data_IF_934270509190
#
_entry.id   IF_934270509190
#
_cell.length_a   1.000
_cell.length_b   1.000
_cell.length_c   1.000
_cell.angle_alpha   90.00
_cell.angle_beta   90.00
_cell.angle_gamma   90.00
#
_symmetry.space_group_name_H-M   'P 1'
#
loop_
_entity.id
_entity.type
_entity.pdbx_description
1 polymer ?
#
# COMPACT_ATOMS: atom_id res chain seq x y z
N UNK A 1 -22.33 -14.73 15.53
CA UNK A 1 -20.95 -14.02 16.09
C UNK A 1 -22.07 -12.80 16.03
N UNK A 2 -21.58 -12.21 17.31
CA UNK A 2 -21.33 -10.43 17.40
C UNK A 2 -20.03 -9.80 17.35
N UNK A 3 -19.55 -8.66 16.57
CA UNK A 3 -18.64 -8.41 16.72
C UNK A 3 -18.35 -6.57 17.37
N UNK A 4 -17.52 -6.53 17.53
CA UNK A 4 -17.37 -5.08 17.66
C UNK A 4 -16.86 -3.86 16.77
N UNK A 5 -16.47 -4.20 15.78
CA UNK A 5 -16.41 -4.00 14.28
C UNK A 5 -16.08 -4.76 13.39
N UNK A 6 -16.46 -4.43 12.67
CA UNK A 6 -16.55 -5.53 10.92
C UNK A 6 -15.85 -4.13 10.03
N UNK A 7 -15.50 -4.55 9.38
CA UNK A 7 -14.41 -3.93 8.14
C UNK A 7 -14.56 -4.55 7.22
N UNK A 8 -15.32 -3.84 6.16
CA UNK A 8 -15.47 -4.12 4.62
C UNK A 8 -14.40 -4.38 3.57
N UNK A 9 -13.76 -5.06 3.10
CA UNK A 9 -12.70 -4.78 2.25
C UNK A 9 -11.26 -4.90 2.88
N UNK A 10 -10.39 -6.24 2.31
CA UNK A 10 -9.72 -6.43 3.08
C UNK A 10 -8.06 -5.93 1.92
N UNK A 11 -8.45 -4.61 1.63
CA UNK A 11 -7.24 -4.13 0.69
C UNK A 11 -6.37 -3.41 1.94
N UNK A 12 -5.00 -2.44 0.94
CA UNK A 12 -4.14 -1.94 1.62
C UNK A 12 -4.39 -1.21 3.07
N UNK A 13 -5.86 -0.31 3.09
CA UNK A 13 -6.18 0.41 4.37
C UNK A 13 -7.10 -0.63 5.51
N UNK A 14 -7.88 -1.40 5.31
CA UNK A 14 -8.43 -2.49 6.05
C UNK A 14 -7.73 -3.84 6.33
N UNK A 15 -6.41 -3.73 5.73
CA UNK A 15 -5.90 -4.77 6.66
C UNK A 15 -4.87 -3.96 7.72
N UNK A 16 -4.48 -3.27 7.94
CA UNK A 16 -3.50 -1.75 8.38
C UNK A 16 -4.85 -1.56 9.74
N UNK A 17 -6.09 -1.47 9.18
CA UNK A 17 -6.97 -1.08 10.53
C UNK A 17 -7.09 -2.25 11.15
N UNK A 18 -7.53 -3.04 10.30
CA UNK A 18 -7.62 -4.72 11.09
C UNK A 18 -6.98 -5.28 12.19
N UNK A 19 -5.31 -5.05 11.56
CA UNK A 19 -4.22 -5.40 12.51
C UNK A 19 -3.78 -4.50 13.66
N UNK A 20 -4.01 -3.08 13.44
CA UNK A 20 -4.27 -2.19 14.60
C UNK A 20 -5.62 -2.22 15.96
N UNK A 21 -7.12 -2.31 14.90
CA UNK A 21 -7.82 -2.69 16.38
C UNK A 21 -7.56 -4.13 16.83
N UNK A 22 -6.97 -4.98 16.14
CA UNK A 22 -6.89 -5.91 17.01
C UNK A 22 -5.92 -6.22 18.11
N UNK A 23 -4.70 -4.89 17.89
CA UNK A 23 -3.79 -5.12 19.11
C UNK A 23 -5.03 -4.63 20.42
N UNK A 24 -6.07 -3.92 20.68
CA UNK A 24 -7.10 -4.05 21.92
C UNK A 24 -7.03 -5.76 22.16
N UNK A 25 -6.90 -6.54 22.82
CA UNK A 25 -7.43 -7.80 23.02
C UNK A 25 -9.22 -7.93 23.29
N UNK A 26 -9.60 -6.77 23.98
CA UNK A 26 -11.29 -6.11 24.04
C UNK A 26 -12.21 -6.10 23.09
N UNK A 27 -11.44 -5.55 21.83
CA UNK A 27 -12.55 -5.40 20.71
C UNK A 27 -11.87 -6.67 19.93
N UNK A 28 -13.49 -7.32 19.37
CA UNK A 28 -13.69 -8.20 18.62
C UNK A 28 -13.82 -7.72 17.06
N UNK A 29 -12.70 -7.83 15.91
CA UNK A 29 -13.05 -7.51 14.54
C UNK A 29 -13.31 -8.54 13.98
N UNK A 30 -13.96 -7.85 13.18
CA UNK A 30 -13.86 -8.73 11.67
C UNK A 30 -13.64 -8.01 10.22
N UNK A 31 -12.75 -8.61 9.59
CA UNK A 31 -12.33 -8.27 8.38
C UNK A 31 -13.07 -9.31 6.77
N UNK A 32 -13.92 -8.82 6.36
CA UNK A 32 -14.66 -9.69 5.03
C UNK A 32 -13.61 -8.63 3.59
N UNK A 33 -13.72 -9.19 3.43
CA UNK A 33 -12.86 -9.41 1.83
C UNK A 33 -13.60 -10.16 0.57
N UNK A 34 -13.46 -9.57 -0.53
CA UNK A 34 -14.47 -10.42 -1.96
C UNK A 34 -13.31 -11.50 -2.48
N UNK A 35 -11.93 -10.88 -2.37
CA UNK A 35 -10.93 -11.89 -2.99
C UNK A 35 -10.13 -12.87 -1.87
N UNK A 36 -9.86 -13.43 -2.64
CA UNK A 36 -8.93 -14.99 -2.00
C UNK A 36 -8.28 -14.35 -1.03
N UNK A 37 -8.32 -14.66 0.63
CA UNK A 37 -7.42 -15.04 1.39
C UNK A 37 -6.37 -15.78 1.18
N UNK A 38 -4.71 -15.51 1.53
CA UNK A 38 -3.55 -16.62 1.75
C UNK A 38 -3.29 -16.51 2.57
N UNK A 39 -3.35 -17.14 3.69
CA UNK A 39 -3.12 -16.66 5.12
C UNK A 39 -1.65 -17.53 5.36
N UNK A 40 -0.94 -18.23 4.59
CA UNK A 40 0.34 -18.52 4.48
C UNK A 40 0.95 -17.76 3.18
N UNK A 41 2.14 -17.26 3.95
CA UNK A 41 2.84 -16.38 2.66
C UNK A 41 3.76 -17.34 2.01
N UNK A 42 3.96 -18.49 1.88
CA UNK A 42 4.76 -19.75 0.91
C UNK A 42 3.02 -19.86 0.34
N UNK A 43 2.32 -19.93 0.07
CA UNK A 43 0.97 -20.52 -0.78
C UNK A 43 0.89 -19.20 -1.35
N UNK A 44 1.36 -18.57 -1.54
CA UNK A 44 1.09 -17.13 -2.29
C UNK A 44 1.44 -17.17 -3.70
N UNK A 45 -0.09 -16.96 -5.16
CA UNK A 45 0.75 -16.84 -6.45
C UNK A 45 1.77 -16.56 -6.79
N UNK A 46 2.68 -16.64 -7.61
CA UNK A 46 3.64 -15.90 -7.90
C UNK A 46 3.89 -14.31 -8.31
N UNK A 47 2.16 -14.16 -9.00
CA UNK A 47 1.89 -12.85 -9.58
C UNK A 47 1.13 -11.95 -7.90
N UNK A 48 0.99 -12.31 -7.06
CA UNK A 48 1.24 -11.53 -6.26
C UNK A 48 2.30 -11.70 -4.88
N UNK A 49 2.99 -12.64 -5.19
CA UNK A 49 4.37 -12.85 -4.24
C UNK A 49 5.53 -11.81 -4.65
N UNK A 50 5.72 -11.71 -5.91
CA UNK A 50 6.56 -11.31 -6.73
C UNK A 50 6.20 -10.10 -7.27
N UNK A 51 7.22 -9.75 -7.55
CA UNK A 51 6.85 -7.81 -8.15
C UNK A 51 7.61 -7.71 -9.60
N UNK A 52 8.06 -9.22 -10.51
CA UNK A 52 8.74 -9.15 -11.44
C UNK A 52 7.70 -9.19 -12.69
N UNK A 53 6.34 -9.28 -12.31
CA UNK A 53 5.03 -9.63 -13.45
C UNK A 53 4.09 -8.41 -12.81
N UNK A 54 3.61 -7.82 -13.95
CA UNK A 54 1.95 -7.09 -13.89
C UNK A 54 1.26 -8.10 -14.41
N UNK A 55 1.15 -9.24 -14.24
CA UNK A 55 -0.40 -10.44 -14.29
C UNK A 55 -0.84 -9.58 -13.70
N UNK A 56 -0.70 -9.86 -11.98
CA UNK A 56 -2.13 -9.57 -11.53
C UNK A 56 -2.65 -7.97 -11.54
N UNK A 57 -2.12 -7.33 -12.38
CA UNK A 57 -3.22 -5.90 -12.82
C UNK A 57 -3.84 -6.39 -13.74
N UNK A 58 -3.59 -6.92 -14.56
CA UNK A 58 -4.40 -7.52 -15.84
C UNK A 58 -5.53 -8.00 -15.49
N UNK A 59 -6.51 -7.29 -16.55
CA UNK A 59 -8.21 -7.92 -15.98
C UNK A 59 -7.83 -9.41 -16.54
N UNK A 60 -7.45 -10.34 -16.93
CA UNK A 60 -7.54 -11.65 -16.91
C UNK A 60 -6.88 -12.31 -15.53
N UNK A 61 -6.66 -11.52 -14.59
CA UNK A 61 -5.90 -12.09 -13.58
C UNK A 61 -7.29 -12.36 -12.59
N UNK A 62 -7.15 -13.26 -12.20
CA UNK A 62 -8.66 -13.71 -10.56
C UNK A 62 -8.60 -12.57 -9.42
N UNK A 63 -7.01 -11.99 -9.47
CA UNK A 63 -6.98 -11.12 -8.56
C UNK A 63 -7.28 -9.38 -8.43
N UNK A 64 -7.79 -9.36 -9.91
CA UNK A 64 -8.28 -8.11 -10.29
C UNK A 64 -9.77 -8.28 -10.03
N UNK A 65 -10.26 -6.99 -9.85
CA UNK A 65 -11.65 -6.99 -10.29
C UNK A 65 -12.08 -6.31 -11.94
N UNK A 66 -11.37 -6.59 -12.66
CA UNK A 66 -11.62 -6.15 -13.67
C UNK A 66 -12.28 -5.19 -14.33
N UNK A 67 -11.99 -3.55 -13.72
CA UNK A 67 -12.84 -2.59 -13.29
C UNK A 67 -12.75 -2.16 -15.08
N UNK A 68 -13.66 -1.52 -15.48
CA UNK A 68 -13.58 -0.07 -16.40
C UNK A 68 -14.02 1.07 -16.01
N UNK A 69 -12.80 2.21 -16.56
CA UNK A 69 -13.58 3.68 -16.48
C UNK A 69 -13.12 4.57 -17.52
N UNK A 70 -13.77 5.73 -17.56
CA UNK A 70 -13.36 6.75 -18.33
C UNK A 70 -12.13 7.44 -17.58
N UNK A 71 -10.85 7.94 -18.15
CA UNK A 71 -10.26 8.86 -17.27
C UNK A 71 -9.89 10.18 -18.22
N UNK A 72 -10.04 9.93 -19.48
CA UNK A 72 -10.20 11.69 -20.05
C UNK A 72 -11.10 11.01 -21.10
N UNK A 73 -11.73 11.82 -21.89
CA UNK A 73 -12.90 11.83 -22.81
C UNK A 73 -12.13 11.06 -24.30
N UNK A 74 -11.26 11.93 -24.29
CA UNK A 74 -10.33 11.17 -26.03
C UNK A 74 -9.39 9.81 -25.42
N UNK A 75 -9.49 8.98 -24.18
CA UNK A 75 -8.84 7.65 -24.51
C UNK A 75 -10.64 6.67 -24.22
N UNK A 76 -11.30 7.55 -23.71
CA UNK A 76 -12.65 6.52 -23.62
C UNK A 76 -12.28 5.66 -22.16
N UNK A 77 -12.85 4.35 -22.52
CA UNK A 77 -12.85 3.35 -21.64
C UNK A 77 -11.73 2.89 -21.10
N UNK A 78 -10.98 2.61 -20.32
CA UNK A 78 -9.69 1.98 -20.48
C UNK A 78 -9.96 0.73 -19.46
N UNK A 79 -9.31 -0.12 -18.92
CA UNK A 79 -9.04 -0.95 -17.67
C UNK A 79 -8.39 -0.13 -16.15
N UNK A 80 -9.04 -0.06 -15.23
CA UNK A 80 -8.83 0.06 -14.31
C UNK A 80 -8.30 -1.16 -13.18
N UNK A 81 -7.01 -0.84 -12.80
CA UNK A 81 -6.71 -2.14 -11.71
C UNK A 81 -7.10 -1.91 -10.72
N UNK A 82 -7.60 -2.65 -9.83
CA UNK A 82 -8.00 -3.08 -8.71
C UNK A 82 -7.93 -4.12 -7.79
N UNK A 83 -7.50 -4.60 -6.82
CA UNK A 83 -7.13 -5.62 -6.15
C UNK A 83 -8.43 -6.43 -5.66
N UNK A 84 -8.53 -7.34 -6.13
CA UNK A 84 -9.73 -8.83 -5.50
C UNK A 84 -8.86 -9.55 -5.05
N UNK A 85 -8.25 -9.15 -4.14
CA UNK A 85 -7.18 -10.48 -2.75
C UNK A 85 -7.16 -9.42 -1.48
N UNK A 86 -6.73 -10.26 -0.07
CA UNK A 86 -6.39 -9.52 1.07
C UNK A 86 -5.20 -9.01 0.59
N UNK A 87 -5.17 -7.59 1.04
CA UNK A 87 -3.93 -6.70 0.63
C UNK A 87 -4.19 -5.76 -0.21
N UNK A 88 -5.74 -6.18 -1.20
CA UNK A 88 -6.21 -5.21 -2.20
C UNK A 88 -4.93 -4.76 -3.51
N UNK A 89 -4.95 -3.61 -3.29
CA UNK A 89 -3.88 -3.07 -4.45
C UNK A 89 -2.63 -2.87 -3.72
N UNK A 90 -2.15 -2.99 -2.76
CA UNK A 90 -0.83 -3.36 -2.24
C UNK A 90 -0.26 -4.20 -2.69
N UNK A 91 -1.09 -5.97 -2.98
CA UNK A 91 -0.36 -7.20 -3.19
C UNK A 91 -0.76 -7.35 -4.81
N UNK A 92 -0.94 -6.05 -5.50
CA UNK A 92 -0.69 -6.30 -7.12
C UNK A 92 -0.27 -5.28 -7.54
N UNK A 93 0.18 -3.90 -6.74
CA UNK A 93 0.77 -2.83 -7.50
C UNK A 93 2.32 -3.04 -7.51
N UNK A 94 2.67 -1.95 -8.31
CA UNK A 94 4.35 -1.89 -8.66
C UNK A 94 5.18 -1.91 -7.39
N UNK A 95 4.98 -1.38 -6.10
CA UNK A 95 5.80 -1.51 -5.18
C UNK A 95 6.37 -0.28 -4.96
N UNK A 96 6.15 0.88 -5.46
CA UNK A 96 6.51 2.05 -5.30
C UNK A 96 6.65 2.52 -4.17
N UNK A 97 7.49 2.90 -2.85
CA UNK A 97 6.83 3.49 -1.85
C UNK A 97 6.97 4.93 -1.91
N UNK A 98 6.70 5.60 -2.88
CA UNK A 98 6.98 6.97 -2.59
C UNK A 98 5.61 7.74 -1.51
N UNK A 99 5.87 9.01 -1.54
CA UNK A 99 5.47 9.45 -0.57
C UNK A 99 4.79 10.38 -1.63
N UNK A 100 3.74 11.36 -1.13
CA UNK A 100 3.41 12.73 -1.66
C UNK A 100 4.15 13.88 -1.44
N UNK A 101 4.21 14.88 -1.63
CA UNK A 101 5.41 15.98 -1.58
C UNK A 101 4.75 16.58 -0.54
N UNK A 102 5.32 17.40 0.31
CA UNK A 102 5.71 18.08 1.37
C UNK A 102 4.11 19.76 1.97
N UNK A 103 4.43 19.73 0.48
CA UNK A 103 3.33 20.74 -0.42
C UNK A 103 1.92 20.43 -0.87
N UNK A 104 1.37 19.06 -1.46
CA UNK A 104 0.51 18.09 -1.35
C UNK A 104 -0.62 18.16 0.43
N UNK A 105 0.42 17.95 1.14
CA UNK A 105 -0.22 17.66 2.32
C UNK A 105 -0.35 18.99 2.99
N UNK A 106 0.37 19.78 2.95
CA UNK A 106 0.11 21.25 3.12
C UNK A 106 -1.15 22.02 2.72
N UNK A 107 -1.36 21.29 1.07
CA UNK A 107 -2.46 22.41 0.47
C UNK A 107 -3.71 21.97 1.21
N UNK A 108 -3.68 20.31 1.54
CA UNK A 108 -4.65 19.76 1.96
C UNK A 108 -5.22 20.26 3.39
N UNK A 109 -4.14 20.85 4.47
CA UNK A 109 -4.80 21.46 5.63
C UNK A 109 -4.90 22.77 5.54
N UNK A 110 -4.63 23.68 4.13
CA UNK A 110 -4.87 24.91 3.79
C UNK A 110 -6.32 24.44 3.75
N UNK A 111 -7.24 23.74 2.96
CA UNK A 111 -8.74 23.59 2.45
C UNK A 111 -9.37 23.35 3.90
N UNK A 112 -8.51 23.26 4.84
CA UNK A 112 -9.26 22.83 6.40
C UNK A 112 -9.42 21.41 6.90
N UNK A 113 -8.16 20.93 6.07
CA UNK A 113 -7.70 19.23 6.99
C UNK A 113 -6.28 19.58 7.68
N UNK A 114 -6.78 20.48 8.65
CA UNK A 114 -5.39 20.81 9.47
C UNK A 114 -4.55 19.32 10.06
N UNK A 115 -5.41 18.99 10.60
CA UNK A 115 -4.58 17.31 10.56
C UNK A 115 -3.63 16.49 9.54
N UNK A 116 -4.04 16.96 8.45
CA UNK A 116 -3.17 16.74 7.09
C UNK A 116 -1.75 17.30 6.67
N UNK A 117 -1.97 18.37 7.46
CA UNK A 117 -0.62 19.16 7.22
C UNK A 117 1.14 18.09 6.99
N UNK A 118 1.99 18.49 6.40
CA UNK A 118 3.39 17.37 6.25
C UNK A 118 3.71 17.03 7.95
N UNK A 119 3.95 18.09 8.46
CA UNK A 119 4.47 18.07 9.65
C UNK A 119 4.18 17.15 10.38
N UNK A 120 2.46 16.77 10.49
CA UNK A 120 1.52 15.96 10.85
C UNK A 120 1.48 14.91 10.67
N UNK A 121 1.55 14.66 9.34
CA UNK A 121 1.71 13.31 8.65
C UNK A 121 2.83 12.31 8.81
N UNK A 122 4.17 13.16 8.67
CA UNK A 122 5.44 12.40 8.99
C UNK A 122 5.62 11.90 9.86
N UNK A 123 5.11 11.79 11.23
CA UNK A 123 5.32 10.44 12.28
C UNK A 123 4.50 9.42 11.91
N UNK A 124 3.44 9.60 11.22
CA UNK A 124 2.51 8.12 10.57
C UNK A 124 3.73 7.72 9.40
N UNK A 125 3.99 8.12 8.51
CA UNK A 125 4.92 7.81 7.17
C UNK A 125 5.60 6.87 7.99
N UNK A 126 6.88 7.83 9.31
CA UNK A 126 7.77 7.06 9.96
C UNK A 126 7.54 5.76 10.27
N UNK A 127 6.25 5.63 11.49
CA UNK A 127 5.68 4.35 12.30
C UNK A 127 5.41 3.28 10.83
N UNK A 128 4.86 3.69 9.95
CA UNK A 128 4.74 2.63 9.14
C UNK A 128 5.57 1.65 8.29
N UNK A 129 6.97 2.64 7.95
CA UNK A 129 7.85 1.66 7.45
C UNK A 129 9.15 1.73 8.55
N UNK A 130 9.75 0.39 7.67
CA UNK A 130 11.36 0.17 7.81
C UNK A 130 12.04 0.53 6.91
N UNK A 131 12.61 1.46 6.86
CA UNK A 131 14.02 2.09 5.87
C UNK A 131 15.13 1.33 6.17
N UNK A 132 15.41 0.55 4.99
CA UNK A 132 16.52 -0.36 5.45
C UNK A 132 18.24 0.41 4.74
N UNK A 133 17.63 1.75 4.14
CA UNK A 133 18.72 2.18 3.30
C UNK A 133 19.06 3.50 3.98
N UNK A 134 18.10 4.22 4.56
CA UNK A 134 18.51 5.61 4.98
C UNK A 134 17.76 5.44 6.52
N UNK A 135 18.32 6.46 7.23
CA UNK A 135 18.57 6.26 8.68
C UNK A 135 18.36 8.55 9.20
N UNK A 136 17.29 9.06 9.21
CA UNK A 136 17.48 10.25 9.84
C UNK A 136 15.77 11.07 10.41
N UNK A 137 15.85 11.77 10.20
CA UNK A 137 14.38 12.32 11.18
C UNK A 137 13.54 12.02 9.85
N UNK A 138 13.18 11.74 8.79
CA UNK A 138 11.83 11.91 7.94
C UNK A 138 12.18 10.30 7.62
N UNK A 139 12.75 9.55 8.17
CA UNK A 139 12.55 7.70 7.83
C UNK A 139 12.43 7.11 8.91
N UNK A 140 11.41 5.77 9.25
CA UNK A 140 11.29 4.75 10.25
C UNK A 140 12.24 3.98 10.46
N UNK A 141 12.85 3.47 11.25
CA UNK A 141 13.23 2.60 11.11
C UNK A 141 13.07 0.98 11.99
N UNK A 142 11.91 0.69 12.65
CA UNK A 142 11.10 -0.20 13.08
C UNK A 142 9.59 -0.40 12.96
N UNK A 143 9.17 -0.06 11.88
CA UNK A 143 8.10 -0.02 10.87
C UNK A 143 7.49 -1.21 10.13
N UNK A 144 6.22 -1.52 9.78
CA UNK A 144 6.37 -3.20 9.50
C UNK A 144 6.29 -2.88 8.12
N UNK A 145 6.75 -2.31 6.98
CA UNK A 145 7.27 -2.00 6.11
C UNK A 145 8.07 -1.79 5.45
N UNK A 146 9.13 -2.82 5.50
CA UNK A 146 10.55 -2.58 4.73
C UNK A 146 10.59 -1.64 3.05
N UNK A 147 11.44 -0.62 3.39
CA UNK A 147 11.65 -0.05 2.12
C UNK A 147 13.27 0.27 1.98
N UNK A 148 13.48 -0.05 0.69
CA UNK A 148 14.72 -0.25 0.13
C UNK A 148 14.73 0.28 -1.22
N UNK A 149 16.21 1.21 -1.59
CA UNK A 149 16.07 1.50 -3.06
C UNK A 149 16.93 0.45 -3.13
N UNK A 150 16.97 0.41 -4.59
CA UNK A 150 17.21 -0.84 -5.05
C UNK A 150 18.89 -0.90 -5.79
N UNK A 151 20.30 -1.20 -4.85
CA UNK A 151 21.24 -1.10 -4.93
C UNK A 151 21.88 -2.24 -5.91
N UNK A 152 21.67 -3.28 -5.56
CA UNK A 152 22.22 -4.74 -5.99
C UNK A 152 22.23 -4.65 -7.88
N UNK A 153 23.44 -4.74 -8.19
CA UNK A 153 23.86 -4.99 -9.77
C UNK A 153 23.90 -3.39 -10.36
N UNK A 154 24.43 -3.67 -11.77
CA UNK A 154 24.35 -2.23 -12.57
C UNK A 154 23.26 -2.21 -12.94
N UNK A 155 22.55 -1.11 -12.85
CA UNK A 155 21.48 -0.02 -13.58
C UNK A 155 21.32 -0.75 -15.27
N UNK A 156 20.23 -1.43 -15.53
CA UNK A 156 19.65 -1.46 -17.36
C UNK A 156 20.63 -0.40 -17.84
N UNK A 157 20.59 -0.19 -19.19
CA UNK A 157 21.13 1.10 -20.01
C UNK A 157 20.49 1.45 -20.10
N UNK A 158 19.24 2.08 -20.17
CA UNK A 158 18.04 2.39 -20.96
C UNK A 158 17.59 3.45 -19.54
N UNK A 159 18.04 3.03 -17.80
CA UNK A 159 17.61 3.36 -16.68
C UNK A 159 19.35 4.30 -16.54
N UNK A 160 20.51 3.45 -17.04
CA UNK A 160 21.54 4.66 -17.17
C UNK A 160 21.30 5.79 -17.93
N UNK A 161 20.67 5.79 -19.13
CA UNK A 161 20.89 7.07 -20.15
C UNK A 161 19.75 7.62 -20.43
N UNK A 162 18.63 7.51 -19.30
CA UNK A 162 17.37 8.40 -18.45
C UNK A 162 17.90 9.26 -17.58
N UNK A 163 18.97 8.57 -16.70
CA UNK A 163 19.22 9.47 -15.63
C UNK A 163 20.31 10.16 -16.26
N UNK A 164 21.33 10.15 -17.27
CA UNK A 164 22.08 10.76 -17.28
C UNK A 164 21.98 11.39 -18.51
N UNK A 165 20.87 12.22 -19.39
CA UNK A 165 20.07 12.72 -19.66
C UNK A 165 19.35 13.82 -18.90
N UNK A 166 18.36 13.46 -17.48
CA UNK A 166 18.07 14.57 -16.82
C UNK A 166 19.07 15.19 -16.23
N UNK A 167 20.19 14.62 -15.67
CA UNK A 167 21.55 15.44 -15.38
C UNK A 167 21.85 16.61 -16.08
N UNK A 168 21.94 16.28 -17.46
CA UNK A 168 22.57 16.96 -18.75
C UNK A 168 21.33 17.89 -18.95
N UNK A 169 19.78 17.76 -19.08
CA UNK A 169 19.12 18.99 -19.03
C UNK A 169 18.96 19.66 -17.43
N UNK A 170 19.55 19.12 -16.88
CA UNK A 170 19.96 20.13 -15.47
C UNK A 170 18.69 20.29 -14.60
N UNK A 171 18.29 18.43 -14.55
CA UNK A 171 17.72 18.28 -13.42
C UNK A 171 19.11 17.93 -12.12
N UNK A 172 18.89 17.93 -11.07
CA UNK A 172 19.60 17.51 -9.71
C UNK A 172 19.73 15.66 -9.83
N UNK A 173 20.39 15.57 -9.15
CA UNK A 173 20.79 14.23 -8.72
C UNK A 173 19.90 14.68 -7.17
N UNK A 174 19.20 13.67 -7.04
CA UNK A 174 18.47 13.17 -5.44
C UNK A 174 18.81 12.30 -4.91
N UNK A 175 19.41 11.49 -4.12
CA UNK A 175 19.95 10.68 -2.91
C UNK A 175 18.03 10.21 -2.65
N UNK A 176 18.05 10.86 -2.29
CA UNK A 176 15.98 10.62 -1.45
C UNK A 176 15.44 10.98 -2.13
N UNK A 177 14.10 10.45 -2.65
CA UNK A 177 12.83 11.41 -3.39
C UNK A 177 12.26 11.26 -2.17
N UNK A 178 11.88 10.35 -1.02
CA UNK A 178 11.12 10.88 0.25
C UNK A 178 11.66 11.77 1.21
N UNK A 179 12.72 12.06 1.11
CA UNK A 179 13.16 13.38 1.87
C UNK A 179 12.54 14.38 1.46
N UNK A 180 12.84 15.72 2.31
CA UNK A 180 12.58 17.27 2.57
C UNK A 180 12.68 17.86 1.12
N UNK A 181 13.48 17.47 -0.20
CA UNK A 181 14.08 17.92 -0.80
C UNK A 181 14.12 17.06 -1.97
N UNK A 182 13.05 16.26 -2.49
CA UNK A 182 12.81 15.42 -3.50
C UNK A 182 12.69 15.43 -5.12
N UNK A 183 12.99 16.67 -5.47
CA UNK A 183 12.93 17.72 -6.58
C UNK A 183 14.51 17.27 -7.45
N UNK A 184 14.32 16.24 -8.43
CA UNK A 184 15.22 15.41 -9.14
C UNK A 184 15.57 14.24 -9.92
N UNK A 185 16.49 13.63 -10.22
CA UNK A 185 16.09 11.93 -10.99
C UNK A 185 17.08 11.70 -9.60
N UNK A 186 16.69 10.06 -9.45
CA UNK A 186 16.95 9.72 -8.04
C UNK A 186 16.67 8.10 -8.36
N UNK A 187 17.05 7.40 -7.40
CA UNK A 187 16.48 5.65 -7.35
C UNK A 187 14.78 5.85 -6.64
N UNK A 188 13.97 5.64 -7.01
CA UNK A 188 12.69 5.50 -6.15
C UNK A 188 12.47 4.35 -4.78
N UNK A 189 12.67 4.59 -3.73
CA UNK A 189 12.01 3.69 -2.83
C UNK A 189 11.45 2.68 -3.31
N UNK A 190 11.51 1.28 -2.83
CA UNK A 190 10.27 0.25 -2.90
C UNK A 190 9.97 -0.65 -1.63
N UNK A 191 8.84 -1.42 -1.76
CA UNK A 191 8.73 -2.04 -0.40
C UNK A 191 8.59 -3.61 -1.12
N UNK A 192 9.51 -3.54 -2.10
CA UNK A 192 10.45 -5.16 -1.66
C UNK A 192 11.44 -5.65 -1.26
N UNK A 193 11.45 -6.64 -0.63
CA UNK A 193 12.07 -7.64 0.16
C UNK A 193 12.10 -8.69 -0.42
N UNK A 194 13.72 -8.47 -1.23
CA UNK A 194 14.15 -9.91 -1.54
C UNK A 194 13.21 -10.58 -3.21
N UNK A 195 12.71 -10.29 -3.71
CA UNK A 195 12.19 -9.82 -4.68
C UNK A 195 10.80 -10.27 -4.23
N UNK A 196 10.24 -10.41 -2.98
CA UNK A 196 8.51 -10.30 -2.35
C UNK A 196 7.96 -9.23 -2.74
N UNK A 197 6.77 -9.32 -3.02
CA UNK A 197 5.96 -7.44 -2.36
C UNK A 197 4.91 -7.25 -1.26
N UNK A 198 6.18 -6.58 -0.17
CA UNK A 198 5.91 -6.81 0.86
C UNK A 198 4.29 -5.99 1.09
N UNK A 199 3.33 -6.53 0.64
CA UNK A 199 1.92 -5.82 1.20
C UNK A 199 1.31 -5.47 2.19
N UNK A 200 0.26 -4.61 2.35
CA UNK A 200 -0.19 -4.45 3.55
C UNK A 200 -0.81 -5.84 4.03
N UNK A 201 -1.52 -7.00 3.23
CA UNK A 201 -1.40 -8.43 3.88
C UNK A 201 -0.01 -9.16 4.64
N UNK A 202 0.52 -8.98 4.35
CA UNK A 202 2.04 -9.48 4.42
C UNK A 202 2.51 -9.32 5.77
N UNK A 203 2.80 -7.49 5.54
CA UNK A 203 3.24 -6.20 6.54
C UNK A 203 2.43 -6.34 8.03
N UNK A 204 1.11 -6.45 7.30
CA UNK A 204 0.58 -5.74 8.88
C UNK A 204 -0.42 -7.42 8.67
N UNK A 205 -1.08 -7.73 8.04
CA UNK A 205 -2.30 -8.61 8.85
C UNK A 205 -2.06 -10.24 9.22
N UNK A 206 -0.76 -10.31 8.23
CA UNK A 206 -0.12 -11.50 8.85
C UNK A 206 0.39 -12.23 10.12
N UNK A 207 1.06 -10.62 10.71
CA UNK A 207 1.97 -10.87 11.93
C UNK A 207 0.30 -11.23 13.27
N UNK A 208 -0.62 -10.34 12.72
CA UNK A 208 -2.04 -10.36 13.92
C UNK A 208 -2.35 -11.49 13.57
N UNK A 209 -2.77 -12.69 12.73
CA UNK A 209 -3.26 -13.41 12.37
C UNK A 209 -3.61 -14.56 13.53
N UNK A 210 -2.91 -14.40 14.55
CA UNK A 210 -2.86 -15.25 15.91
C UNK A 210 -3.21 -15.11 16.71
N UNK A 211 -4.05 -13.75 16.50
CA UNK A 211 -4.93 -13.01 17.81
C UNK A 211 -6.57 -13.70 17.80
N UNK A 212 -6.80 -14.13 18.96
CA UNK A 212 -8.23 -14.65 19.06
C UNK A 212 -9.73 -13.69 18.63
N UNK A 213 -9.18 -12.62 18.69
CA UNK A 213 -9.95 -11.44 18.90
C UNK A 213 -9.85 -10.90 17.32
N UNK A 214 -9.60 -11.14 16.02
CA UNK A 214 -9.38 -10.66 14.77
C UNK A 214 -9.59 -12.55 14.22
N UNK A 215 -10.83 -11.92 13.18
CA UNK A 215 -11.48 -13.02 12.13
C UNK A 215 -11.19 -12.61 11.10
N UNK A 216 -10.45 -13.37 9.96
CA UNK A 216 -10.47 -12.64 8.40
C UNK A 216 -11.25 -13.56 7.39
N UNK A 217 -11.63 -13.11 6.78
CA UNK A 217 -12.39 -13.62 6.13
C UNK A 217 -12.58 -13.71 4.56
N UNK A 218 -11.85 -14.15 3.59
CA UNK A 218 -11.68 -14.24 1.93
C UNK A 218 -13.08 -14.66 1.69
N UNK A 219 -13.43 -14.18 0.12
CA UNK A 219 -14.33 -15.59 -0.75
C UNK A 219 -16.06 -14.46 -0.20
N UNK A 220 -15.89 -13.70 0.10
CA UNK A 220 -17.04 -12.49 1.15
C UNK A 220 -17.47 -11.13 0.71
N UNK A 221 -18.14 -11.44 -0.45
CA UNK A 221 -18.39 -10.23 -1.10
C UNK A 221 -19.88 -9.36 -0.48
N UNK A 222 -19.74 -8.57 0.04
CA UNK A 222 -20.72 -7.65 0.92
C UNK A 222 -21.21 -6.84 -0.10
N UNK A 223 -22.67 -7.06 -0.24
CA UNK A 223 -23.97 -6.38 -1.08
C UNK A 223 -24.36 -5.28 -0.12
N UNK A 224 -24.72 -4.91 1.08
CA UNK A 224 -25.51 -3.69 1.64
C UNK A 224 -24.84 -3.76 3.12
N UNK A 225 -24.57 -2.81 3.88
CA UNK A 225 -25.26 -2.92 5.53
C UNK A 225 -26.77 -2.70 5.64
N UNK A 226 -26.85 -3.27 6.10
CA UNK A 226 -28.63 -3.33 6.91
C UNK A 226 -28.60 -2.63 8.11
N UNK A 227 -28.78 -1.44 8.04
CA UNK A 227 -29.54 -0.72 9.16
C UNK A 227 -31.00 -0.97 10.09
N UNK A 228 -31.31 -1.97 11.03
CA UNK A 228 -32.32 -2.27 11.25
C UNK A 228 -33.35 -1.37 12.01
N UNK A 229 -32.98 -0.37 13.12
CA UNK A 229 -33.06 0.55 13.46
C UNK A 229 -31.95 1.49 14.58
N UNK A 230 -32.34 3.02 14.37
CA UNK A 230 -31.41 3.61 15.54
C UNK A 230 -32.25 3.38 16.94
N UNK A 231 -32.74 2.89 17.00
CA UNK A 231 -33.86 3.02 18.53
C UNK A 231 -33.01 1.97 19.48
N UNK A 232 -32.71 1.02 18.78
CA UNK A 232 -31.70 -0.29 19.50
C UNK A 232 -30.19 -0.41 19.63
N UNK A 233 -29.36 1.36 19.28
CA UNK A 233 -28.38 1.40 19.87
C UNK A 233 -28.13 2.45 21.03
#
# INVERSE_FOLDING_TARGET
>A
MKYDVVIVGGGAAGSVLASRLAENSNTSVLLLEAGTDYPDPDLLPDEIKFGNTSFAESPESEHNWALRGTLTEEQGETHVAQGKVIGGGSSINGQAMQRGLPEDFDSWAAMGNDEWSYDKVLPFFRKSEHDLDIRDDFHGTDGPIPVRRRQSGPWPDIQKAFHAACLDEGYGAVEDTNGPNPAGVGVWPSNNLDGWRMSAAITHLNPMRHRLNLTVRGGVFVRKVLILSLIHI
#
